data_IF_042118088937
#
_entry.id   IF_042118088937
#
_cell.length_a   1.000
_cell.length_b   1.000
_cell.length_c   1.000
_cell.angle_alpha   90.00
_cell.angle_beta   90.00
_cell.angle_gamma   90.00
#
_symmetry.space_group_name_H-M   'P 1'
#
loop_
_entity.id
_entity.type
_entity.pdbx_description
1 polymer ?
#
# COMPACT_ATOMS: atom_id res chain seq x y z
N UNK A 1 -27.67 -21.06 8.13
CA UNK A 1 -26.53 -20.52 8.23
C UNK A 1 -25.27 -21.31 7.64
N UNK A 2 -24.46 -20.63 6.69
CA UNK A 2 -23.43 -21.33 6.29
C UNK A 2 -21.92 -21.15 7.02
N UNK A 3 -21.70 -22.27 7.85
CA UNK A 3 -20.44 -22.09 8.87
C UNK A 3 -19.34 -20.92 7.96
N UNK A 4 -18.78 -20.44 8.67
CA UNK A 4 -17.77 -19.15 8.32
C UNK A 4 -16.60 -20.01 7.70
N UNK A 5 -16.42 -19.49 6.16
CA UNK A 5 -15.48 -19.87 5.69
C UNK A 5 -13.91 -19.38 6.02
N UNK A 6 -13.11 -20.26 6.45
CA UNK A 6 -11.97 -20.49 7.26
C UNK A 6 -10.83 -20.32 5.67
N UNK A 7 -10.93 -18.76 5.66
CA UNK A 7 -10.06 -18.36 4.87
C UNK A 7 -8.90 -17.91 5.45
N UNK A 8 -7.73 -18.40 4.90
CA UNK A 8 -6.63 -17.74 5.25
C UNK A 8 -5.94 -16.35 5.23
N UNK A 9 -5.73 -15.84 6.07
CA UNK A 9 -5.46 -14.02 6.26
C UNK A 9 -4.96 -13.32 4.80
N UNK A 10 -5.07 -12.33 4.60
CA UNK A 10 -4.61 -11.42 3.45
C UNK A 10 -3.02 -11.43 3.79
N UNK A 11 -2.17 -11.61 2.77
CA UNK A 11 -1.41 -10.52 3.18
C UNK A 11 -0.92 -9.61 2.73
N UNK A 12 -0.70 -8.22 3.45
CA UNK A 12 -0.77 -6.87 3.24
C UNK A 12 0.16 -6.68 3.22
N UNK A 13 0.95 -5.81 2.11
CA UNK A 13 2.26 -4.90 2.18
C UNK A 13 2.02 -3.70 2.18
N UNK A 14 2.25 -3.01 3.36
CA UNK A 14 1.87 -1.55 4.16
C UNK A 14 3.42 -0.94 3.37
N UNK A 15 3.40 0.11 2.58
CA UNK A 15 4.73 0.41 1.68
C UNK A 15 4.76 1.89 1.90
N UNK A 16 5.79 2.33 2.64
CA UNK A 16 6.12 3.81 3.07
C UNK A 16 6.33 4.31 1.96
N UNK A 17 6.22 5.34 1.53
CA UNK A 17 6.59 6.16 0.27
C UNK A 17 7.43 7.70 0.28
N UNK A 18 8.11 7.58 1.28
CA UNK A 18 8.88 8.71 2.09
C UNK A 18 10.79 7.66 2.70
N UNK A 19 11.27 8.41 2.07
CA UNK A 19 12.56 7.96 2.95
C UNK A 19 13.43 9.54 3.50
N UNK A 20 12.79 10.48 3.82
CA UNK A 20 13.68 11.54 4.60
C UNK A 20 13.43 11.30 5.61
N UNK A 21 14.65 11.76 5.88
CA UNK A 21 15.11 11.91 7.79
C UNK A 21 13.81 12.54 8.48
N UNK A 22 13.48 12.41 9.66
CA UNK A 22 12.20 12.96 10.17
C UNK A 22 11.06 13.11 9.46
N UNK A 23 11.07 12.15 8.63
CA UNK A 23 9.44 11.74 7.74
C UNK A 23 8.10 11.88 8.77
N UNK A 24 7.03 12.48 8.20
CA UNK A 24 5.77 12.45 8.55
C UNK A 24 5.25 11.48 8.31
N UNK A 25 5.69 10.25 7.10
CA UNK A 25 5.41 9.12 6.94
C UNK A 25 5.08 8.04 8.08
N UNK A 26 6.55 7.92 8.79
CA UNK A 26 6.32 7.33 10.68
C UNK A 26 5.40 7.15 11.06
N UNK A 27 4.32 8.75 11.12
CA UNK A 27 3.76 8.63 12.24
C UNK A 27 2.07 8.13 11.04
N UNK A 28 1.77 8.58 10.07
CA UNK A 28 0.73 8.52 9.10
C UNK A 28 0.90 6.95 8.94
N UNK A 29 2.34 6.08 9.07
CA UNK A 29 2.22 4.46 8.34
C UNK A 29 2.32 3.79 9.89
N UNK A 30 2.55 4.29 10.84
CA UNK A 30 1.82 3.48 12.62
C UNK A 30 0.83 3.76 12.47
N UNK A 31 -0.15 4.44 12.13
CA UNK A 31 -1.31 4.85 12.45
C UNK A 31 -2.31 3.64 11.26
N UNK A 32 -1.56 3.52 10.27
CA UNK A 32 -2.07 2.78 9.27
C UNK A 32 -1.58 1.19 9.93
N UNK A 33 -0.62 1.11 9.96
CA UNK A 33 -0.08 -0.08 10.71
C UNK A 33 -0.91 -0.55 11.76
N UNK A 34 -1.61 0.14 12.73
CA UNK A 34 -2.24 -0.20 13.93
C UNK A 34 -4.20 -0.60 13.27
N UNK A 35 -4.57 -0.37 12.02
CA UNK A 35 -5.87 -0.28 11.59
C UNK A 35 -5.91 -1.76 10.75
N UNK A 36 -4.51 -1.95 10.31
CA UNK A 36 -4.24 -3.14 9.81
C UNK A 36 -4.59 -4.21 10.90
N UNK A 37 -3.41 -4.42 12.06
CA UNK A 37 -3.33 -5.52 13.15
C UNK A 37 -4.46 -5.21 13.75
N UNK A 38 -5.25 -4.72 13.83
CA UNK A 38 -6.83 -4.80 14.62
C UNK A 38 -7.27 -5.64 13.72
N UNK A 39 -7.46 -6.29 12.10
CA UNK A 39 -8.04 -7.18 11.13
C UNK A 39 -7.57 -8.52 12.03
N UNK A 40 -8.26 -9.74 11.91
CA UNK A 40 -8.14 -10.77 12.12
C UNK A 40 -7.75 -11.61 10.85
N UNK A 41 -8.43 -11.01 9.77
CA UNK A 41 -8.55 -11.20 8.51
C UNK A 41 -7.31 -10.61 7.36
N UNK A 42 -6.31 -10.42 8.29
CA UNK A 42 -5.07 -9.28 7.20
C UNK A 42 -4.23 -9.80 8.30
N UNK A 43 -2.77 -9.94 7.41
CA UNK A 43 -1.43 -10.25 8.07
C UNK A 43 -0.55 -8.79 6.96
N UNK A 44 -0.20 -8.00 8.41
CA UNK A 44 0.75 -7.24 7.88
C UNK A 44 2.08 -7.35 7.44
N UNK A 45 2.96 -6.80 6.23
CA UNK A 45 4.28 -6.71 6.37
C UNK A 45 4.11 -5.24 6.21
N UNK A 46 5.32 -4.76 6.73
CA UNK A 46 5.65 -3.37 6.53
C UNK A 46 6.98 -3.33 5.92
N UNK A 47 6.61 -2.59 4.30
CA UNK A 47 7.66 -2.33 3.80
C UNK A 47 8.15 -0.96 3.43
N UNK A 48 9.25 -1.12 4.23
CA UNK A 48 10.39 0.73 4.37
C UNK A 48 11.19 1.08 3.37
N UNK A 49 11.42 1.50 2.55
CA UNK A 49 12.24 1.61 1.48
C UNK A 49 13.44 2.03 2.18
N UNK A 50 13.39 3.07 3.21
CA UNK A 50 14.64 3.45 4.29
C UNK A 50 15.18 2.31 4.73
N UNK A 51 14.85 1.07 5.16
CA UNK A 51 15.60 -0.34 5.11
C UNK A 51 16.34 -0.68 4.17
N UNK A 52 16.46 -0.72 2.67
CA UNK A 52 16.62 -1.37 1.88
C UNK A 52 18.07 -0.21 0.96
N UNK A 53 19.02 -0.98 0.48
CA UNK A 53 20.04 -0.12 -0.34
C UNK A 53 19.53 -0.61 -1.96
N UNK A 54 18.57 0.05 -2.74
CA UNK A 54 18.34 -0.36 -3.74
C UNK A 54 19.31 0.38 -5.04
N UNK A 55 19.59 -0.05 -6.00
CA UNK A 55 20.71 -0.21 -7.12
C UNK A 55 19.64 0.93 -7.30
N UNK A 56 20.32 1.99 -7.75
CA UNK A 56 19.87 3.55 -8.76
C UNK A 56 19.32 3.19 -10.07
N UNK A 57 20.67 2.06 -10.57
CA UNK A 57 20.63 1.84 -11.96
C UNK A 57 20.17 0.64 -12.59
N UNK A 58 19.36 0.61 -13.35
CA UNK A 58 18.46 -0.49 -13.96
C UNK A 58 19.56 -1.60 -14.26
N UNK A 59 18.79 -2.18 -13.93
CA UNK A 59 19.95 -4.24 -14.39
C UNK A 59 20.75 -4.14 -13.10
N UNK A 60 21.33 -3.46 -12.14
CA UNK A 60 21.75 -3.83 -11.00
C UNK A 60 21.22 -4.27 -10.15
N UNK A 61 21.62 -5.66 -9.38
CA UNK A 61 20.91 -6.26 -8.61
C UNK A 61 22.02 -6.56 -7.38
N UNK A 62 20.89 -6.73 -6.06
CA UNK A 62 21.82 -7.24 -4.85
C UNK A 62 20.36 -7.67 -3.77
N UNK A 63 20.94 -8.09 -2.51
CA UNK A 63 20.45 -8.66 -1.95
C UNK A 63 18.80 -8.42 -1.38
N UNK A 64 19.08 -6.73 -1.55
CA UNK A 64 18.06 -5.91 -0.70
C UNK A 64 16.84 -6.34 -1.85
N UNK A 65 17.35 -5.77 -3.06
CA UNK A 65 16.50 -5.68 -3.93
C UNK A 65 15.36 -7.63 -4.38
N UNK A 66 16.01 -8.44 -4.24
CA UNK A 66 15.89 -9.56 -4.19
C UNK A 66 15.12 -9.84 -3.25
N UNK A 67 14.80 -9.25 -1.87
CA UNK A 67 14.10 -9.18 -0.73
C UNK A 67 12.90 -8.71 -0.94
N UNK A 68 13.19 -7.35 -1.30
CA UNK A 68 12.05 -6.39 -2.04
C UNK A 68 11.01 -6.92 -2.84
N UNK A 69 11.51 -7.91 -3.40
CA UNK A 69 11.05 -8.24 -5.13
C UNK A 69 9.90 -9.33 -3.95
N UNK A 70 10.87 -10.15 -3.41
CA UNK A 70 10.12 -11.26 -2.85
C UNK A 70 9.12 -11.40 -2.15
N UNK A 71 8.92 -9.92 -1.10
CA UNK A 71 8.10 -9.39 -0.39
C UNK A 71 6.68 -8.95 -1.35
N UNK A 72 7.17 -7.93 -2.32
CA UNK A 72 6.35 -7.84 -2.84
C UNK A 72 5.49 -8.63 -3.67
N UNK A 73 5.99 -9.85 -4.15
CA UNK A 73 5.09 -11.17 -4.85
C UNK A 73 5.09 -11.96 -4.09
N UNK A 74 4.90 -12.47 -2.83
CA UNK A 74 4.29 -12.70 -1.04
C UNK A 74 2.92 -11.50 -1.31
N UNK A 75 3.08 -10.80 -1.03
CA UNK A 75 1.88 -9.75 -0.94
C UNK A 75 0.43 -10.40 -1.62
N UNK A 76 -0.32 -10.32 -1.06
CA UNK A 76 -2.28 -10.51 -1.60
C UNK A 76 -2.76 -8.57 -2.21
N UNK A 77 -2.36 -7.81 -1.22
CA UNK A 77 -3.29 -6.44 -1.70
C UNK A 77 -1.81 -5.57 -1.36
N UNK A 78 -1.97 -4.16 -1.68
CA UNK A 78 -1.03 -3.39 -1.01
C UNK A 78 -1.63 -1.66 -0.69
N UNK A 79 -1.18 -1.27 0.46
CA UNK A 79 -1.52 -0.05 0.96
C UNK A 79 -0.51 1.10 1.28
N UNK A 80 -0.40 2.09 -0.05
CA UNK A 80 0.53 2.85 0.14
C UNK A 80 0.77 4.18 0.52
N UNK A 81 1.24 4.40 1.83
CA UNK A 81 1.29 5.50 3.00
C UNK A 81 2.53 6.47 1.97
N UNK A 82 1.31 7.29 1.20
CA UNK A 82 1.98 8.50 0.54
C UNK A 82 1.70 9.77 0.85
N UNK A 83 3.35 10.64 1.08
CA UNK A 83 3.33 12.62 1.05
C UNK A 83 2.75 12.39 -0.60
N UNK A 84 2.51 13.89 -0.30
CA UNK A 84 2.76 14.68 -1.72
C UNK A 84 3.62 15.67 -1.60
N UNK A 85 4.60 15.52 -2.92
CA UNK A 85 5.85 15.75 -2.78
C UNK A 85 5.84 17.02 -4.20
N UNK A 86 5.82 18.46 -4.25
CA UNK A 86 6.11 18.85 -5.08
C UNK A 86 4.84 18.58 -6.70
N UNK A 87 3.47 18.32 -5.99
CA UNK A 87 2.16 17.94 -7.03
C UNK A 87 1.88 16.57 -7.25
N UNK A 88 3.04 15.70 -6.99
CA UNK A 88 3.09 14.24 -7.05
C UNK A 88 3.71 13.53 -6.24
N UNK A 89 3.56 12.45 -6.45
CA UNK A 89 4.20 11.06 -5.35
C UNK A 89 5.73 11.26 -5.44
N UNK A 90 6.26 10.97 -4.07
CA UNK A 90 7.69 10.67 -3.92
C UNK A 90 8.47 9.61 -5.04
N UNK A 91 9.50 10.35 -5.55
CA UNK A 91 10.60 9.14 -6.22
C UNK A 91 10.71 8.27 -5.86
N UNK A 92 11.21 7.56 -5.04
CA UNK A 92 11.24 6.88 -3.80
C UNK A 92 10.10 5.22 -4.05
N UNK A 93 8.76 6.00 -4.07
CA UNK A 93 7.78 5.33 -4.71
C UNK A 93 7.66 4.62 -6.01
N UNK A 94 8.33 5.42 -7.18
CA UNK A 94 8.08 4.70 -8.62
C UNK A 94 9.32 4.40 -8.69
N UNK A 95 10.41 4.37 -7.68
CA UNK A 95 11.50 3.21 -8.04
C UNK A 95 11.34 1.94 -7.45
N UNK A 96 11.04 2.37 -6.26
CA UNK A 96 10.20 0.50 -5.33
C UNK A 96 9.38 0.28 -6.86
N UNK A 97 8.09 0.84 -7.25
CA UNK A 97 6.99 0.03 -8.46
C UNK A 97 8.25 -0.43 -9.51
N UNK A 98 9.07 0.19 -10.08
CA UNK A 98 9.66 -0.06 -11.48
C UNK A 98 10.65 -1.22 -11.12
N UNK A 99 11.22 -1.64 -9.59
CA UNK A 99 12.25 -2.20 -9.28
C UNK A 99 11.86 -3.75 -9.09
N UNK A 100 10.29 -3.56 -8.92
CA UNK A 100 9.65 -5.24 -8.33
C UNK A 100 8.74 -5.70 -9.30
N UNK A 101 8.68 -5.32 -10.15
CA UNK A 101 8.32 -5.73 -11.67
C UNK A 101 7.06 -6.74 -11.56
N UNK A 102 6.91 -8.00 -12.13
CA UNK A 102 5.61 -8.43 -12.19
C UNK A 102 4.63 -8.83 -10.73
N UNK A 103 5.30 -8.15 -9.71
CA UNK A 103 4.93 -8.94 -8.43
C UNK A 103 3.84 -7.71 -8.05
N UNK A 104 3.41 -6.42 -8.69
CA UNK A 104 1.90 -6.20 -8.81
C UNK A 104 0.68 -6.83 -9.31
N UNK A 105 0.97 -7.49 -10.40
CA UNK A 105 0.17 -7.81 -11.24
C UNK A 105 -1.28 -8.56 -10.63
N UNK A 106 -2.17 -8.33 -10.80
CA UNK A 106 -3.70 -8.80 -10.81
C UNK A 106 -3.78 -8.44 -9.07
N UNK A 107 -3.36 -7.60 -8.25
CA UNK A 107 -3.45 -7.59 -7.17
C UNK A 107 -4.19 -6.04 -6.68
N UNK A 108 -5.06 -6.18 -5.75
CA UNK A 108 -5.48 -4.61 -4.98
C UNK A 108 -4.57 -4.03 -4.53
N UNK A 109 -4.47 -2.09 -4.83
CA UNK A 109 -4.03 -1.34 -4.41
C UNK A 109 -4.80 -0.12 -3.63
N UNK A 110 -4.54 0.12 -2.13
CA UNK A 110 -5.19 1.25 -1.92
C UNK A 110 -4.28 2.26 -1.30
N UNK A 111 -4.83 3.33 -0.96
CA UNK A 111 -3.61 4.45 -0.50
C UNK A 111 -4.26 5.00 0.81
N UNK A 112 -3.09 5.09 1.59
CA UNK A 112 -3.48 6.43 2.72
C UNK A 112 -2.47 7.41 2.52
N UNK A 113 -3.01 8.69 2.03
CA UNK A 113 -2.20 9.79 1.83
C UNK A 113 -2.36 10.87 2.70
N UNK A 114 -1.30 11.88 2.60
CA UNK A 114 -1.34 13.20 3.77
C UNK A 114 -0.43 13.99 2.93
N UNK A 115 -0.75 15.43 3.25
CA UNK A 115 0.02 16.18 2.45
C UNK A 115 -0.52 17.63 3.69
N UNK A 116 -0.24 19.13 2.35
CA UNK A 116 -0.58 20.02 3.21
C UNK A 116 -2.09 20.11 2.97
N UNK A 117 -2.18 21.10 1.38
CA UNK A 117 -3.67 21.40 1.32
C UNK A 117 -4.51 20.11 0.84
N UNK A 118 -3.48 19.36 0.09
CA UNK A 118 -4.23 18.73 -1.22
C UNK A 118 -4.66 17.05 -0.26
N UNK A 119 -4.08 16.78 0.91
CA UNK A 119 -4.07 15.73 1.33
C UNK A 119 -3.18 14.51 1.04
N UNK A 120 -2.53 14.59 -0.07
CA UNK A 120 -2.22 13.77 -0.70
C UNK A 120 -2.60 12.99 -2.07
N UNK A 121 -4.04 13.59 -2.55
CA UNK A 121 -5.14 13.13 -3.29
C UNK A 121 -4.21 13.45 -4.78
N UNK A 122 -3.44 14.01 -5.31
CA UNK A 122 -2.79 14.60 -6.73
C UNK A 122 -1.60 13.88 -7.19
N UNK A 123 -1.21 12.95 -5.82
CA UNK A 123 0.10 11.98 -5.59
C UNK A 123 -0.69 10.93 -6.07
N UNK A 124 -2.11 10.39 -5.37
CA UNK A 124 -3.23 9.60 -5.45
C UNK A 124 -3.19 9.36 -7.07
N UNK A 125 -3.89 9.79 -7.48
CA UNK A 125 -4.26 10.61 -8.95
C UNK A 125 -2.82 9.72 -9.85
N UNK A 126 -2.18 10.11 -9.60
CA UNK A 126 -0.93 9.71 -10.53
C UNK A 126 -0.84 8.95 -10.04
N UNK A 127 -0.43 8.03 -8.91
CA UNK A 127 0.03 6.60 -9.04
C UNK A 127 -1.28 6.18 -9.20
N UNK A 128 -2.29 5.87 -9.57
CA UNK A 128 -3.79 5.33 -10.00
C UNK A 128 -3.50 4.91 -11.17
N UNK A 129 -2.40 5.97 -12.18
CA UNK A 129 -2.55 5.15 -13.73
C UNK A 129 -1.16 4.41 -13.95
N UNK A 130 0.05 4.66 -12.66
CA UNK A 130 1.12 3.99 -12.82
C UNK A 130 0.45 2.55 -12.31
N UNK A 131 -0.74 2.18 -11.45
CA UNK A 131 -0.62 1.09 -11.31
C UNK A 131 -1.69 0.65 -12.69
N UNK A 132 -2.13 0.74 -13.59
CA UNK A 132 -2.73 0.31 -14.37
C UNK A 132 -1.79 -0.05 -14.98
N UNK A 133 -0.81 0.38 -15.72
CA UNK A 133 0.27 -0.01 -16.35
C UNK A 133 1.10 -1.18 -15.50
N UNK A 134 1.10 -1.33 -14.51
CA UNK A 134 1.63 -2.59 -13.83
C UNK A 134 0.66 -3.60 -13.19
N UNK A 135 -0.55 -3.59 -14.08
CA UNK A 135 -1.88 -4.50 -14.13
C UNK A 135 -1.98 -5.09 -12.82
N UNK A 136 -2.17 -3.77 -12.31
CA UNK A 136 -2.97 -3.94 -10.81
C UNK A 136 -4.71 -3.05 -10.87
N UNK A 137 -4.89 -3.48 -9.56
CA UNK A 137 -6.38 -2.50 -9.43
C UNK A 137 -6.59 -1.58 -8.36
N UNK A 138 -6.51 0.08 -8.32
CA UNK A 138 -6.76 0.39 -7.28
C UNK A 138 -7.83 0.57 -6.93
N UNK A 139 -8.42 0.92 -5.52
CA UNK A 139 -9.23 1.12 -4.79
C UNK A 139 -9.79 2.39 -4.89
N UNK A 140 -10.98 2.45 -5.10
CA UNK A 140 -11.72 3.88 -5.29
C UNK A 140 -11.55 4.18 -3.93
N UNK A 141 -11.86 3.68 -2.26
CA UNK A 141 -11.78 4.44 -1.24
C UNK A 141 -10.62 4.21 -0.54
N UNK A 142 -10.20 5.37 -0.07
CA UNK A 142 -9.06 5.76 0.85
C UNK A 142 -8.94 6.56 1.77
N UNK A 143 -7.63 6.61 2.37
CA UNK A 143 -7.69 7.75 3.40
C UNK A 143 -6.98 8.95 3.04
N UNK A 144 -7.33 10.18 3.35
CA UNK A 144 -6.51 11.32 2.70
C UNK A 144 -6.18 12.09 4.17
N UNK A 145 -4.87 12.47 4.71
CA UNK A 145 -4.86 13.74 5.56
C UNK A 145 -4.77 14.81 5.01
N UNK A 146 -5.25 15.73 5.15
CA UNK A 146 -5.27 17.39 5.15
C UNK A 146 -4.73 17.89 6.29
N UNK A 147 -3.60 18.58 5.77
CA UNK A 147 -2.37 19.08 6.99
C UNK A 147 -2.26 18.05 7.99
N UNK A 148 -1.51 17.11 7.60
CA UNK A 148 -1.59 16.15 7.92
C UNK A 148 -1.01 16.37 9.34
N UNK A 149 -0.16 16.89 9.91
CA UNK A 149 0.47 17.48 11.18
C UNK A 149 -0.27 18.25 12.03
N UNK A 150 -1.56 18.81 11.95
CA UNK A 150 -2.52 19.39 12.59
C UNK A 150 -3.85 18.11 13.10
N UNK A 151 -3.78 17.15 12.40
CA UNK A 151 -4.89 15.75 13.18
C UNK A 151 -3.76 15.10 13.34
N UNK A 152 -2.59 14.93 14.10
CA UNK A 152 -2.27 14.08 14.90
C UNK A 152 -1.39 14.91 16.14
N UNK A 153 -1.43 14.28 17.08
CA UNK A 153 -1.10 14.82 18.00
C UNK A 153 0.34 14.73 18.49
N UNK A 154 1.46 15.17 19.35
CA UNK A 154 2.69 14.84 19.86
C UNK A 154 3.13 13.14 19.99
N UNK A 155 2.00 12.94 20.33
CA UNK A 155 2.39 10.84 20.84
C UNK A 155 2.02 10.28 19.18
N UNK A 156 1.47 10.86 17.94
CA UNK A 156 1.94 10.76 16.95
C UNK A 156 0.22 10.06 16.78
N UNK A 157 -1.17 9.93 17.90
CA UNK A 157 -2.20 9.89 17.48
C UNK A 157 -3.06 10.28 17.27
N UNK A 158 -4.14 9.77 15.85
CA UNK A 158 -4.98 10.61 15.16
C UNK A 158 -5.96 11.63 16.61
N UNK A 159 -6.26 12.75 15.91
CA UNK A 159 -6.94 13.32 17.15
C UNK A 159 -8.71 12.99 16.78
N UNK A 160 -9.13 12.78 15.45
CA UNK A 160 -10.28 12.58 15.21
C UNK A 160 -10.01 11.23 14.67
N UNK A 161 -9.99 10.21 15.99
CA UNK A 161 -9.79 8.86 15.45
C UNK A 161 -11.01 8.06 14.55
N UNK A 162 -12.42 8.55 15.45
CA UNK A 162 -13.32 7.81 14.78
C UNK A 162 -13.72 8.10 13.39
N UNK A 163 -13.63 9.19 12.87
CA UNK A 163 -13.57 9.57 11.77
C UNK A 163 -12.81 8.78 10.74
N UNK A 164 -11.08 9.11 11.03
CA UNK A 164 -10.17 8.54 10.46
C UNK A 164 -10.58 6.27 10.64
N UNK A 165 -10.93 6.25 11.64
CA UNK A 165 -11.39 4.58 11.54
C UNK A 165 -12.07 4.22 10.58
N UNK A 166 -13.37 5.23 10.40
CA UNK A 166 -14.63 4.82 9.58
C UNK A 166 -13.86 4.53 8.47
N UNK A 167 -12.94 5.69 7.85
CA UNK A 167 -12.45 5.70 6.26
C UNK A 167 -11.83 4.84 6.22
N UNK A 168 -10.87 4.45 7.05
CA UNK A 168 -9.94 3.20 6.85
C UNK A 168 -10.58 1.41 6.98
N UNK A 169 -11.85 1.64 7.96
CA UNK A 169 -12.54 0.52 7.72
C UNK A 169 -12.99 0.12 6.18
N UNK A 170 -13.91 1.15 5.98
CA UNK A 170 -14.51 0.95 4.30
C UNK A 170 -13.38 0.85 3.98
N UNK A 171 -11.68 0.94 3.52
CA UNK A 171 -11.04 0.91 2.41
C UNK A 171 -10.56 -0.27 2.91
N UNK A 172 -10.37 -0.97 3.85
CA UNK A 172 -9.76 -2.25 4.80
C UNK A 172 -10.78 -3.25 3.78
N UNK A 173 -12.42 -2.93 4.42
CA UNK A 173 -13.15 -3.91 3.27
C UNK A 173 -13.34 -3.95 1.87
N UNK A 174 -13.34 -3.10 1.45
CA UNK A 174 -12.79 -2.90 -0.13
C UNK A 174 -11.80 -3.84 -0.42
N UNK A 175 -10.23 -3.49 0.02
CA UNK A 175 -8.89 -4.28 0.34
C UNK A 175 -9.35 -5.87 0.55
N UNK A 176 -9.91 -6.30 1.28
CA UNK A 176 -9.92 -7.62 1.54
C UNK A 176 -11.33 -7.90 0.78
N UNK A 177 -12.05 -7.68 0.19
CA UNK A 177 -12.44 -8.23 -0.83
C UNK A 177 -12.15 -8.49 -1.99
N UNK A 178 -11.51 -7.32 -2.44
CA UNK A 178 -10.63 -7.45 -4.00
C UNK A 178 -9.51 -8.40 -3.80
N UNK A 179 -8.60 -8.83 -2.41
CA UNK A 179 -7.86 -9.33 -2.84
C UNK A 179 -7.90 -10.81 -2.48
N UNK A 180 -8.84 -10.99 -1.88
CA UNK A 180 -9.45 -12.90 -2.04
C UNK A 180 -9.79 -12.74 -3.60
N UNK A 181 -10.94 -11.89 -3.71
CA UNK A 181 -11.65 -12.50 -5.04
C UNK A 181 -10.36 -12.58 -6.55
N UNK A 182 -9.29 -11.28 -6.56
CA UNK A 182 -8.06 -11.63 -7.08
C UNK A 182 -7.12 -12.67 -6.78
N UNK A 183 -7.13 -13.24 -5.69
CA UNK A 183 -6.00 -14.12 -5.22
C UNK A 183 -6.30 -16.42 -5.59
N UNK A 184 -7.95 -15.72 -5.52
CA UNK A 184 -8.75 -16.95 -6.22
C UNK A 184 -8.71 -17.01 -7.78
N UNK A 185 -9.26 -15.86 -8.34
CA UNK A 185 -8.92 -15.82 -9.89
C UNK A 185 -7.24 -15.84 -10.45
N UNK A 186 -6.33 -15.75 -9.46
CA UNK A 186 -5.12 -15.99 -9.80
C UNK A 186 -4.51 -17.10 -9.70
N UNK A 187 -5.28 -18.12 -8.33
CA UNK A 187 -5.12 -19.65 -8.51
C UNK A 187 -5.79 -20.18 -9.37
N UNK A 188 -7.13 -20.21 -9.82
CA UNK A 188 -7.66 -21.18 -10.73
C UNK A 188 -7.34 -20.75 -12.13
N UNK A 189 -6.58 -19.37 -12.45
CA UNK A 189 -6.38 -18.80 -13.97
C UNK A 189 -5.31 -17.98 -13.66
N UNK A 190 -4.22 -18.52 -14.15
CA UNK A 190 -2.77 -17.77 -13.59
C UNK A 190 -2.93 -16.23 -14.81
N UNK A 191 -2.54 -14.98 -14.02
CA UNK A 191 -2.79 -13.97 -14.64
C UNK A 191 -1.76 -13.77 -16.09
N UNK A 192 -1.94 -13.63 -16.85
CA UNK A 192 -1.26 -13.20 -18.32
C UNK A 192 -0.59 -14.15 -18.81
N UNK A 193 -1.21 -15.57 -18.69
CA UNK A 193 -0.66 -17.15 -19.42
C UNK A 193 -2.08 -16.86 -20.23
N UNK A 194 -2.03 -16.95 -21.62
CA UNK A 194 -3.22 -17.65 -22.59
C UNK A 194 -3.52 -18.94 -21.99
N UNK A 195 -4.61 -18.97 -21.88
CA UNK A 195 -5.27 -20.46 -22.11
C UNK A 195 -4.53 -21.47 -23.06
N UNK A 196 -4.40 -22.82 -23.00
CA UNK A 196 -4.26 -23.29 -23.59
C UNK A 196 -5.05 -24.27 -24.52
#
# INVERSE_FOLDING_TARGET
MSEPINVAPINVALIYGSTRQGRFCDVVGRWAAGRIEARQDMALDIVDPAAFDLPMRHGEENADLAELRRRIERADAFILVTPEYNHGYPAILKHVIDSTGGGWRAKPVAFVSYGAMSGGIRAVEQLRQVFVEMHATTLRDGVSFHRAWAQFDDAGRLKDEPGGAAAADAMLDQLSWWALALRDARALRPYGRKAA
#
